data_IF_220309836875
#
_entry.id   IF_220309836875
#
_cell.length_a   1.000
_cell.length_b   1.000
_cell.length_c   1.000
_cell.angle_alpha   90.00
_cell.angle_beta   90.00
_cell.angle_gamma   90.00
#
_symmetry.space_group_name_H-M   'P 1'
#
loop_
_entity.id
_entity.type
_entity.pdbx_description
1 polymer ?
#
# COMPACT_ATOMS: atom_id res chain seq x y z
N UNK A 1 17.12 -2.59 4.11
CA UNK A 1 17.51 -1.87 3.50
C UNK A 1 17.30 -0.66 3.52
N UNK A 2 18.01 -0.10 2.75
CA UNK A 2 17.31 1.86 2.30
C UNK A 2 16.53 1.68 0.72
N UNK A 3 15.23 1.78 1.62
CA UNK A 3 14.13 1.50 -0.46
C UNK A 3 14.76 2.87 -0.94
N UNK A 4 15.74 3.78 -0.88
CA UNK A 4 16.05 4.63 -2.07
C UNK A 4 17.06 4.12 -3.08
N UNK A 5 17.32 2.94 -2.57
CA UNK A 5 18.27 2.07 -3.27
C UNK A 5 18.25 1.21 -4.00
N UNK A 6 16.76 0.94 -4.00
CA UNK A 6 16.07 -0.78 -4.34
C UNK A 6 15.63 -0.03 -6.19
N UNK A 7 16.69 -0.14 -6.78
CA UNK A 7 15.72 0.48 -8.19
C UNK A 7 15.30 -0.51 -8.85
N UNK A 8 16.14 -1.80 -9.12
CA UNK A 8 15.77 -3.16 -9.55
C UNK A 8 14.22 -3.35 -9.44
N UNK A 9 14.02 -3.49 -7.98
CA UNK A 9 12.58 -3.89 -7.90
C UNK A 9 11.77 -3.06 -8.32
N UNK A 10 12.29 -1.80 -7.67
CA UNK A 10 11.31 -0.24 -7.93
C UNK A 10 10.76 -0.58 -9.76
N UNK A 11 11.73 -0.93 -10.48
CA UNK A 11 11.74 -0.78 -12.39
C UNK A 11 10.59 -2.05 -12.58
N UNK A 12 10.77 -3.50 -11.90
CA UNK A 12 10.04 -4.39 -12.11
C UNK A 12 8.91 -4.22 -11.27
N UNK A 13 8.28 -3.54 -10.59
CA UNK A 13 6.67 -3.26 -9.95
C UNK A 13 6.10 -2.30 -10.54
N UNK A 14 6.95 -1.23 -11.47
CA UNK A 14 6.46 -0.02 -12.36
C UNK A 14 5.95 -1.06 -14.06
N UNK A 15 6.79 -2.20 -14.40
CA UNK A 15 6.44 -2.72 -15.02
C UNK A 15 5.32 -3.78 -14.91
N UNK A 16 4.76 -4.19 -14.08
CA UNK A 16 4.01 -4.73 -13.29
C UNK A 16 2.85 -4.04 -13.14
N UNK A 17 2.70 -2.84 -12.83
CA UNK A 17 1.62 -2.14 -12.97
C UNK A 17 1.49 -1.73 -14.43
N UNK A 18 2.13 -1.83 -15.29
CA UNK A 18 2.22 -1.58 -16.79
C UNK A 18 0.90 -2.49 -17.42
N UNK A 19 1.16 -3.67 -16.69
CA UNK A 19 1.08 -4.88 -17.25
C UNK A 19 -0.57 -4.73 -16.92
N UNK A 20 -1.22 -4.43 -15.52
CA UNK A 20 -2.33 -3.72 -15.02
C UNK A 20 -2.74 -4.93 -14.25
N UNK A 21 -1.15 -5.30 -13.65
CA UNK A 21 -1.74 -7.04 -13.09
C UNK A 21 -1.77 -6.12 -11.62
N UNK A 22 -2.80 -7.03 -10.39
CA UNK A 22 -3.38 -6.40 -9.07
C UNK A 22 -1.59 -6.76 -8.56
N UNK A 23 -1.68 -5.59 -7.12
CA UNK A 23 -0.51 -5.78 -6.41
C UNK A 23 -0.93 -5.74 -5.33
N UNK A 24 -0.24 -6.13 -4.11
CA UNK A 24 -0.87 -6.42 -3.08
C UNK A 24 0.67 -6.11 -2.15
N UNK A 25 1.53 -5.60 -1.65
CA UNK A 25 2.73 -4.93 -1.02
C UNK A 25 2.90 -5.03 0.83
N UNK A 26 3.52 -5.58 1.40
CA UNK A 26 3.58 -5.38 2.44
C UNK A 26 5.15 -5.32 3.42
N UNK A 27 5.34 -4.54 4.42
CA UNK A 27 6.62 -3.79 4.79
C UNK A 27 7.16 -2.93 3.69
N UNK A 28 8.57 -3.97 3.31
CA UNK A 28 9.48 -3.18 2.32
C UNK A 28 8.83 -3.23 0.83
N UNK A 29 7.49 -4.25 0.70
CA UNK A 29 6.61 -3.78 -0.63
C UNK A 29 6.06 -2.39 -0.43
N UNK A 30 5.38 -1.76 0.38
CA UNK A 30 4.82 -0.98 0.38
C UNK A 30 5.94 0.15 0.14
N UNK A 31 7.32 0.41 0.25
CA UNK A 31 7.99 1.20 0.26
C UNK A 31 8.97 1.18 -1.18
N UNK A 32 8.70 -0.03 -1.70
CA UNK A 32 9.10 -0.13 -3.40
C UNK A 32 7.66 0.48 -4.04
N UNK A 33 6.46 0.08 -3.82
CA UNK A 33 5.06 0.85 -4.25
C UNK A 33 5.45 2.60 -4.27
N UNK A 34 5.53 2.71 -2.95
CA UNK A 34 5.45 4.30 -3.24
C UNK A 34 6.60 4.81 -3.96
N UNK A 35 7.72 4.23 -4.18
CA UNK A 35 8.70 4.25 -4.78
C UNK A 35 8.25 4.79 -6.52
N UNK A 36 7.54 3.56 -7.08
CA UNK A 36 7.18 3.07 -8.28
C UNK A 36 6.07 4.20 -9.16
N UNK A 37 5.19 4.84 -7.29
CA UNK A 37 4.40 5.80 -7.84
C UNK A 37 5.11 6.89 -7.98
N UNK A 38 6.33 7.25 -7.39
CA UNK A 38 6.84 8.57 -7.85
C UNK A 38 7.38 9.54 -6.48
N UNK A 39 6.97 8.54 -5.52
CA UNK A 39 7.11 9.42 -4.07
C UNK A 39 8.55 8.93 -3.41
N UNK A 40 9.09 9.70 -2.62
CA UNK A 40 10.32 9.56 -2.13
C UNK A 40 10.24 8.99 -0.73
N UNK A 41 10.98 8.64 -0.16
CA UNK A 41 11.45 7.92 1.19
C UNK A 41 11.99 8.97 2.35
N UNK A 42 12.17 8.66 3.60
CA UNK A 42 12.95 9.05 4.46
C UNK A 42 13.40 8.17 5.45
N UNK A 43 14.33 8.59 6.42
CA UNK A 43 15.07 7.78 7.34
C UNK A 43 13.90 8.10 8.57
N UNK A 44 13.10 7.64 9.59
CA UNK A 44 12.25 7.57 11.01
C UNK A 44 13.49 7.98 11.57
N UNK A 45 13.52 8.87 12.33
CA UNK A 45 14.41 9.26 13.83
C UNK A 45 14.19 8.10 14.79
N UNK A 46 13.40 7.52 15.00
CA UNK A 46 13.55 6.28 16.27
C UNK A 46 12.81 4.72 15.59
N UNK A 47 12.67 5.04 14.46
CA UNK A 47 11.49 3.79 13.43
C UNK A 47 10.86 3.79 14.04
N UNK A 48 9.81 2.87 13.44
CA UNK A 48 8.39 1.72 14.59
C UNK A 48 8.96 0.33 14.67
N UNK A 49 9.21 0.24 16.01
CA UNK A 49 9.20 -1.37 16.20
C UNK A 49 8.26 -1.62 17.31
N UNK A 50 7.59 -3.00 17.06
CA UNK A 50 7.19 -3.56 18.50
C UNK A 50 5.87 -3.54 17.85
N UNK A 51 5.07 -3.76 18.60
CA UNK A 51 3.63 -4.19 18.55
C UNK A 51 2.24 -3.44 18.92
N UNK A 52 2.85 -2.39 19.29
CA UNK A 52 1.55 -1.29 19.74
C UNK A 52 1.82 0.11 18.67
N UNK A 53 1.54 -0.22 17.25
CA UNK A 53 1.84 1.01 16.52
C UNK A 53 0.07 1.08 16.20
N UNK A 54 -0.43 2.28 16.48
CA UNK A 54 -2.14 2.71 15.94
C UNK A 54 -2.44 2.68 14.58
N UNK A 55 -2.48 2.06 13.75
CA UNK A 55 -3.07 2.34 12.26
C UNK A 55 -4.41 2.14 12.14
N UNK A 56 -4.64 3.58 11.08
CA UNK A 56 -5.68 3.82 11.05
C UNK A 56 -6.06 3.85 9.41
N UNK A 57 -6.75 3.14 9.18
CA UNK A 57 -7.53 2.45 7.57
C UNK A 57 -8.41 4.25 7.24
N UNK A 58 -7.93 4.98 6.07
CA UNK A 58 -8.65 5.80 5.63
C UNK A 58 -9.97 5.81 5.26
N UNK A 59 -9.79 4.88 4.64
CA UNK A 59 -10.81 4.36 3.42
C UNK A 59 -12.10 3.62 5.02
N UNK A 60 -11.64 3.14 6.16
CA UNK A 60 -12.61 2.84 6.11
C UNK A 60 -13.25 3.39 7.76
N UNK A 61 -12.42 3.85 8.19
CA UNK A 61 -12.04 4.89 9.68
C UNK A 61 -11.79 3.76 10.71
N UNK A 62 -11.35 2.24 10.16
CA UNK A 62 -11.03 1.54 11.29
C UNK A 62 -9.64 1.52 12.16
N UNK A 63 -9.38 1.42 13.09
CA UNK A 63 -7.99 1.39 13.88
C UNK A 63 -7.63 0.17 14.31
N UNK A 64 -6.51 -0.45 13.85
CA UNK A 64 -5.98 -1.35 14.94
C UNK A 64 -4.27 -1.29 15.14
N UNK A 65 -4.36 -1.69 16.28
CA UNK A 65 -2.77 -2.02 16.68
C UNK A 65 -2.14 -3.04 16.23
N UNK A 66 -0.86 -2.41 15.81
CA UNK A 66 0.15 -3.42 14.08
C UNK A 66 1.22 -3.83 15.15
N UNK A 67 1.92 -5.00 14.51
CA UNK A 67 3.15 -5.05 14.66
C UNK A 67 4.28 -4.28 13.77
N UNK A 68 5.10 -3.87 13.81
CA UNK A 68 6.31 -3.20 12.95
C UNK A 68 7.48 -3.33 12.93
N UNK A 69 8.37 -3.42 11.87
CA UNK A 69 9.92 -3.27 11.84
C UNK A 69 10.47 -2.88 10.90
N UNK A 70 10.18 -1.17 10.86
CA UNK A 70 10.88 -0.31 9.84
C UNK A 70 11.37 1.09 10.18
N UNK A 71 12.91 1.17 9.47
CA UNK A 71 13.20 2.44 10.00
C UNK A 71 13.00 3.23 8.67
N UNK A 72 12.34 3.11 7.91
CA UNK A 72 12.19 4.18 6.56
C UNK A 72 10.66 4.34 6.51
N UNK A 73 9.98 5.67 5.70
CA UNK A 73 8.88 5.53 5.72
C UNK A 73 8.99 5.92 3.87
N UNK A 74 7.76 5.87 3.26
CA UNK A 74 6.82 6.64 2.64
C UNK A 74 6.76 8.58 2.76
N UNK A 75 7.04 9.67 1.87
CA UNK A 75 6.82 10.54 1.46
C UNK A 75 5.94 10.90 0.67
N UNK A 76 4.17 10.72 0.89
CA UNK A 76 3.22 10.91 0.45
C UNK A 76 2.35 11.98 1.15
N UNK A 77 1.82 12.84 0.06
CA UNK A 77 0.63 13.66 0.06
C UNK A 77 -0.55 12.62 1.68
N UNK A 78 -1.02 13.39 2.46
CA UNK A 78 -1.72 12.61 3.52
C UNK A 78 -3.21 13.68 3.22
N UNK A 79 -3.67 14.35 2.80
CA UNK A 79 -4.55 14.77 2.32
C UNK A 79 -5.37 15.30 0.93
N UNK A 80 -4.44 14.55 0.05
CA UNK A 80 -4.85 14.58 -0.81
C UNK A 80 -4.19 13.13 -2.26
N UNK A 81 -4.51 13.25 -3.38
CA UNK A 81 -4.55 12.03 -4.50
C UNK A 81 -3.51 12.96 -5.46
N UNK A 82 -2.50 12.22 -5.46
CA UNK A 82 -1.30 12.38 -6.82
C UNK A 82 -1.57 11.63 -8.07
N UNK A 83 -1.55 12.18 -9.21
CA UNK A 83 -2.24 11.92 -10.36
C UNK A 83 -0.74 10.79 -11.01
N UNK A 84 -0.53 9.44 -11.20
CA UNK A 84 0.43 9.22 -11.83
C UNK A 84 -0.24 8.24 -13.30
N UNK A 85 0.39 7.75 -13.81
CA UNK A 85 0.54 7.01 -15.70
C UNK A 85 -0.43 5.92 -15.31
N UNK A 86 -0.56 5.46 -13.91
CA UNK A 86 -1.69 4.34 -13.94
C UNK A 86 -2.54 4.61 -13.24
N UNK A 87 -3.10 5.23 -13.05
CA UNK A 87 -4.11 5.91 -11.80
C UNK A 87 -3.86 7.28 -10.63
N UNK A 88 -4.90 7.15 -10.01
CA UNK A 88 -4.54 8.19 -8.58
C UNK A 88 -4.11 7.40 -7.43
N UNK A 89 -3.32 7.45 -6.70
CA UNK A 89 -2.32 7.55 -6.08
C UNK A 89 -2.61 8.13 -4.42
N UNK A 90 -2.62 7.27 -3.37
CA UNK A 90 -3.39 8.43 -2.21
C UNK A 90 -2.65 7.49 -1.01
N UNK A 91 -2.60 7.73 0.49
CA UNK A 91 -2.51 7.26 1.38
C UNK A 91 -3.08 6.59 1.79
N UNK A 92 -3.62 5.18 1.95
CA UNK A 92 -4.97 4.53 2.78
C UNK A 92 -4.60 4.49 4.11
N UNK A 93 -2.92 4.27 4.88
CA UNK A 93 -3.27 4.17 5.66
C UNK A 93 -2.46 5.27 6.90
N UNK A 94 -2.19 5.48 7.84
CA UNK A 94 -1.60 6.50 8.97
C UNK A 94 -1.40 5.70 9.87
N UNK A 95 -0.57 6.08 10.81
CA UNK A 95 -0.14 5.65 12.36
C UNK A 95 -0.65 7.08 12.46
N UNK A 96 -1.25 6.47 14.17
CA UNK A 96 -2.15 7.87 14.62
C UNK A 96 -1.00 8.51 15.60
N UNK A 97 0.37 8.28 16.06
CA UNK A 97 0.88 8.46 17.15
C UNK A 97 1.69 9.68 15.95
N UNK A 98 2.29 9.47 15.05
CA UNK A 98 2.89 10.38 14.45
C UNK A 98 2.78 10.44 12.54
N UNK A 99 1.47 10.44 12.03
CA UNK A 99 1.19 10.88 11.25
C UNK A 99 1.93 9.92 10.22
N UNK A 100 3.10 9.28 10.31
CA UNK A 100 3.54 8.57 9.42
C UNK A 100 3.01 7.34 8.29
N UNK A 101 3.16 7.42 6.92
CA UNK A 101 2.74 6.81 6.20
C UNK A 101 2.98 5.05 6.24
N UNK A 102 1.56 4.31 6.43
CA UNK A 102 1.73 3.24 7.08
C UNK A 102 0.54 2.48 5.56
N UNK A 103 0.42 3.11 4.49
CA UNK A 103 -0.37 2.31 3.40
C UNK A 103 -0.34 3.49 2.44
N UNK A 104 -0.68 3.10 1.27
CA UNK A 104 -0.66 3.28 -0.20
C UNK A 104 -1.49 2.37 -0.87
N UNK A 105 -3.12 3.22 -1.75
CA UNK A 105 -3.49 2.80 -2.36
C UNK A 105 -3.59 3.36 -3.88
N UNK A 106 -3.35 2.38 -5.07
CA UNK A 106 -3.96 2.94 -6.57
C UNK A 106 -5.09 2.95 -7.05
N UNK A 107 -6.26 3.91 -7.42
CA UNK A 107 -7.21 3.41 -7.90
C UNK A 107 -7.39 4.40 -9.27
N UNK A 108 -8.61 3.77 -9.99
CA UNK A 108 -8.46 4.02 -11.55
C UNK A 108 -9.51 5.44 -11.00
N UNK A 109 -10.25 5.74 -12.66
CA UNK A 109 -11.20 7.15 -12.29
C UNK A 109 -12.66 6.94 -11.79
N UNK A 110 -12.78 5.73 -11.95
CA UNK A 110 -14.40 5.44 -10.94
C UNK A 110 -13.75 4.77 -9.92
N UNK A 111 -12.50 5.30 -8.99
CA UNK A 111 -12.48 4.66 -7.87
C UNK A 111 -12.61 3.03 -7.37
N UNK A 112 -12.20 2.56 -8.65
CA UNK A 112 -11.62 0.99 -8.44
C UNK A 112 -10.00 0.68 -8.04
N UNK A 113 -10.24 -0.04 -6.52
CA UNK A 113 -8.61 -0.33 -6.38
C UNK A 113 -8.12 -1.37 -7.65
N UNK A 114 -6.60 -0.92 -7.92
CA UNK A 114 -6.22 -1.36 -8.82
C UNK A 114 -4.74 -1.85 -8.13
N UNK A 115 -4.21 -1.30 -6.73
CA UNK A 115 -3.32 -2.35 -6.27
C UNK A 115 -3.26 -0.99 -4.76
N UNK A 116 -2.46 -1.90 -4.01
CA UNK A 116 -2.43 -1.30 -2.37
C UNK A 116 -1.45 -1.54 -1.82
N UNK A 117 -1.06 -1.25 -0.77
CA UNK A 117 0.29 -1.55 0.00
C UNK A 117 0.10 -1.30 1.86
N UNK A 118 0.71 -1.79 2.77
CA UNK A 118 0.54 -1.41 4.08
C UNK A 118 2.36 -1.91 4.23
N UNK A 119 2.31 -0.90 5.46
CA UNK A 119 4.03 -1.14 5.81
C UNK A 119 3.83 -1.85 7.05
N UNK A 120 2.81 -2.65 7.49
CA UNK A 120 2.74 -3.38 8.87
C UNK A 120 2.54 -4.56 8.42
N UNK A 121 2.90 -5.37 9.11
CA UNK A 121 2.62 -6.75 8.85
C UNK A 121 1.38 -7.54 9.34
N UNK A 122 -0.12 -7.81 8.73
CA UNK A 122 -0.94 -7.95 8.76
C UNK A 122 -1.07 -8.91 9.82
N UNK A 123 -0.19 -10.20 9.07
CA UNK A 123 -0.53 -11.58 10.51
C UNK A 123 -0.06 -11.54 10.94
N UNK A 124 1.00 -10.60 11.41
CA UNK A 124 1.74 -10.42 12.87
C UNK A 124 1.07 -9.29 14.18
N UNK A 125 0.15 -8.62 14.00
CA UNK A 125 -0.90 -7.89 14.77
C UNK A 125 -0.82 -8.55 15.83
N UNK A 126 -1.56 -7.26 17.17
CA UNK A 126 -1.38 -7.92 18.30
C UNK A 126 -2.87 -8.18 19.08
N UNK A 127 -3.62 -9.09 19.38
CA UNK A 127 -4.70 -9.13 20.02
C UNK A 127 -5.61 -10.01 18.79
N UNK A 128 -6.85 -9.83 19.31
CA UNK A 128 -7.97 -10.00 18.28
C UNK A 128 -8.24 -9.40 17.12
N UNK A 129 -7.44 -9.68 15.97
CA UNK A 129 -7.81 -8.51 14.76
C UNK A 129 -7.82 -9.80 13.78
N UNK A 130 -8.13 -8.87 12.35
CA UNK A 130 -8.98 -9.70 11.26
C UNK A 130 -8.55 -9.03 10.22
N UNK A 131 -7.01 -9.22 9.94
CA UNK A 131 -5.97 -9.48 9.32
C UNK A 131 -6.47 -9.55 7.92
N UNK A 132 -7.91 -11.11 7.86
CA UNK A 132 -8.13 -11.20 6.65
C UNK A 132 -8.69 -10.35 5.58
N UNK A 133 -9.13 -8.82 5.93
CA UNK A 133 -9.60 -7.85 5.27
C UNK A 133 -9.10 -7.37 4.24
N UNK A 134 -7.86 -6.88 4.98
CA UNK A 134 -6.95 -6.91 3.65
C UNK A 134 -6.15 -7.67 2.31
N UNK A 135 -6.49 -9.05 3.40
CA UNK A 135 -6.27 -10.46 1.65
C UNK A 135 -7.99 -10.26 1.22
N UNK A 136 -8.56 -10.41 1.44
CA UNK A 136 -9.98 -10.25 0.92
C UNK A 136 -10.36 -9.03 -0.17
N UNK A 137 -9.97 -8.14 0.24
CA UNK A 137 -9.67 -6.82 -0.47
C UNK A 137 -8.66 -7.25 -1.97
N UNK A 138 -7.26 -7.56 -1.42
CA UNK A 138 -6.95 -8.27 -2.60
C UNK A 138 -7.46 -9.42 -3.46
N UNK A 139 -7.91 -10.59 -3.22
CA UNK A 139 -9.21 -11.22 -3.47
C UNK A 139 -10.24 -10.51 -4.65
N UNK A 140 -10.64 -9.33 -4.19
CA UNK A 140 -11.86 -8.46 -4.87
C UNK A 140 -11.15 -8.05 -5.78
N UNK A 141 -10.10 -7.50 -5.63
CA UNK A 141 -9.34 -6.73 -6.81
C UNK A 141 -8.74 -7.27 -7.86
N UNK A 142 -8.28 -8.76 -7.37
CA UNK A 142 -7.85 -10.18 -8.58
C UNK A 142 -9.22 -10.21 -9.32
N UNK A 143 -10.35 -10.60 -8.84
CA UNK A 143 -11.81 -10.34 -9.54
C UNK A 143 -12.21 -10.30 -10.52
N UNK A 144 -11.88 -8.65 -10.15
CA UNK A 144 -12.37 -7.74 -10.68
C UNK A 144 -11.59 -7.10 -12.18
N UNK A 145 -10.19 -7.70 -12.38
CA UNK A 145 -9.77 -7.35 -13.19
C UNK A 145 -9.29 -8.76 -13.70
N UNK A 146 -9.82 -9.98 -13.03
CA UNK A 146 -10.00 -11.23 -14.11
C UNK A 146 -11.21 -10.70 -15.04
N UNK A 147 -12.47 -10.46 -14.27
CA UNK A 147 -13.74 -10.30 -15.37
C UNK A 147 -13.59 -9.08 -16.13
N UNK A 148 -12.70 -7.94 -16.07
CA UNK A 148 -12.88 -6.80 -16.99
C UNK A 148 -11.57 -7.58 -18.54
N UNK A 149 -10.65 -8.22 -18.16
CA UNK A 149 -10.15 -9.39 -18.87
C UNK A 149 -11.24 -10.21 -19.92
N UNK A 150 -12.01 -10.77 -19.02
CA UNK A 150 -12.90 -11.77 -19.58
C UNK A 150 -14.24 -10.82 -20.51
N UNK A 151 -14.74 -9.56 -19.84
CA UNK A 151 -15.53 -8.53 -20.79
C UNK A 151 -14.83 -8.16 -21.87
N UNK A 152 -13.37 -8.01 -21.45
CA UNK A 152 -12.89 -7.21 -23.23
C UNK A 152 -12.69 -8.49 -24.47
N UNK A 153 -12.88 -9.54 -23.62
CA UNK A 153 -12.47 -11.15 -24.62
C UNK A 153 -13.37 -11.49 -25.44
N UNK A 154 -14.85 -10.84 -24.59
CA UNK A 154 -15.77 -11.32 -25.45
C UNK A 154 -16.49 -10.19 -26.46
N UNK A 155 -16.04 -9.40 -26.26
CA UNK A 155 -16.28 -8.45 -27.31
C UNK A 155 -15.14 -8.27 -28.52
#
# INVERSE_FOLDING_TARGET
GDPATADAPMELLQGVLDEGIPYFGICFGNQIFGRALGFGTYKLKYGHRGINQPVKDLRTGKVEITAQNHGFAVDAPLDRATTTRWGEARVSHICLNDDVVEGLELTDQADNLLAFSVQYHPEAAAGPHDSAYLFDRFVDVMQRRKQGTNDSEEN
#
